data_IF_098903413276
#
_entry.id   IF_098903413276
#
_cell.length_a   1.000
_cell.length_b   1.000
_cell.length_c   1.000
_cell.angle_alpha   90.00
_cell.angle_beta   90.00
_cell.angle_gamma   90.00
#
_symmetry.space_group_name_H-M   'P 1'
#
loop_
_entity.id
_entity.type
_entity.pdbx_description
1 polymer ?
#
# COMPACT_ATOMS: atom_id res chain seq x y z
N UNK A 1 -1.12 -74.62 9.30
CA UNK A 1 -2.16 -73.46 8.96
C UNK A 1 -1.22 -72.72 7.79
N UNK A 2 -2.08 -72.95 6.99
CA UNK A 2 -2.23 -72.34 5.52
C UNK A 2 -2.25 -70.71 5.56
N UNK A 3 -1.52 -70.10 5.11
CA UNK A 3 -1.68 -68.63 4.75
C UNK A 3 -2.19 -68.33 3.60
N UNK A 4 -3.83 -68.23 3.69
CA UNK A 4 -4.27 -67.67 2.79
C UNK A 4 -4.10 -66.00 2.18
N UNK A 5 -3.77 -65.97 1.07
CA UNK A 5 -3.38 -64.81 0.20
C UNK A 5 -4.26 -64.91 -0.97
N UNK A 6 -4.56 -63.58 -0.67
CA UNK A 6 -6.00 -63.15 -1.70
C UNK A 6 -5.02 -62.85 -2.94
N UNK A 7 -5.13 -63.82 -4.08
CA UNK A 7 -4.86 -63.02 -5.81
C UNK A 7 -6.16 -62.41 -5.90
N UNK A 8 -5.78 -60.98 -6.76
CA UNK A 8 -6.61 -60.40 -7.39
C UNK A 8 -6.64 -60.93 -9.05
N UNK A 9 -7.82 -61.51 -9.46
CA UNK A 9 -8.04 -62.21 -10.73
C UNK A 9 -8.17 -61.57 -11.95
N UNK A 10 -8.95 -60.06 -11.53
CA UNK A 10 -9.47 -59.21 -12.54
C UNK A 10 -9.99 -58.00 -11.89
N UNK A 11 -9.42 -56.59 -12.36
CA UNK A 11 -10.05 -55.39 -12.05
C UNK A 11 -11.07 -55.66 -13.11
N UNK A 12 -12.33 -54.84 -12.49
CA UNK A 12 -13.92 -54.32 -13.46
C UNK A 12 -13.02 -53.31 -14.43
N UNK A 13 -13.45 -53.35 -15.79
CA UNK A 13 -13.70 -52.01 -16.71
C UNK A 13 -14.55 -51.23 -15.92
N UNK A 14 -14.70 -50.03 -15.59
CA UNK A 14 -15.35 -48.91 -15.95
C UNK A 14 -15.46 -47.76 -16.29
N UNK A 15 -16.32 -47.77 -17.16
CA UNK A 15 -16.70 -46.94 -17.90
C UNK A 15 -16.60 -45.24 -17.81
N UNK A 16 -17.23 -44.79 -16.15
CA UNK A 16 -16.87 -43.37 -15.84
C UNK A 16 -16.91 -43.51 -14.32
N UNK A 17 -15.90 -43.17 -13.78
CA UNK A 17 -16.11 -41.95 -12.26
C UNK A 17 -14.86 -41.76 -12.30
N UNK A 18 -14.11 -40.09 -12.61
CA UNK A 18 -12.72 -39.14 -12.53
C UNK A 18 -12.62 -39.39 -10.78
N UNK A 19 -12.91 -39.93 -10.07
CA UNK A 19 -12.76 -40.19 -8.28
C UNK A 19 -12.17 -41.57 -7.78
N UNK A 20 -12.41 -42.34 -9.14
CA UNK A 20 -11.37 -43.67 -8.22
C UNK A 20 -10.86 -43.84 -9.47
N UNK A 21 -8.89 -44.42 -9.05
CA UNK A 21 -8.58 -44.97 -9.82
C UNK A 21 -8.06 -46.09 -9.73
N UNK A 22 -8.24 -47.22 -10.83
CA UNK A 22 -7.82 -48.59 -10.58
C UNK A 22 -6.13 -48.62 -11.07
N UNK A 23 -5.36 -49.67 -10.04
CA UNK A 23 -4.30 -50.01 -10.44
C UNK A 23 -4.44 -51.92 -10.62
N UNK A 24 -3.63 -52.25 -11.17
CA UNK A 24 -3.46 -53.57 -11.72
C UNK A 24 -2.05 -54.22 -11.98
N UNK A 25 -1.03 -53.03 -11.28
CA UNK A 25 0.26 -53.56 -10.87
C UNK A 25 0.85 -52.24 -9.89
N UNK A 26 1.95 -52.40 -9.52
CA UNK A 26 2.86 -51.21 -8.91
C UNK A 26 3.50 -50.31 -9.44
N UNK A 27 3.08 -50.44 -11.03
CA UNK A 27 3.86 -49.15 -11.67
C UNK A 27 2.88 -48.76 -12.29
N UNK A 28 1.20 -48.83 -12.12
CA UNK A 28 0.34 -48.48 -12.57
C UNK A 28 -0.35 -47.75 -11.38
N UNK A 29 0.51 -48.28 -9.83
CA UNK A 29 -0.02 -47.79 -8.70
C UNK A 29 0.56 -47.14 -8.48
N UNK A 30 1.66 -46.88 -8.84
CA UNK A 30 2.88 -45.24 -8.49
C UNK A 30 2.72 -44.30 -9.80
N UNK A 31 1.76 -44.63 -11.05
CA UNK A 31 1.49 -43.52 -11.87
C UNK A 31 0.47 -43.36 -11.00
N UNK A 32 -0.54 -43.64 -10.40
CA UNK A 32 -1.74 -43.13 -9.66
C UNK A 32 -1.33 -42.06 -8.46
N UNK A 33 -0.48 -42.68 -7.95
CA UNK A 33 0.06 -41.48 -6.74
C UNK A 33 0.96 -40.50 -7.24
N UNK A 34 1.61 -40.38 -8.03
CA UNK A 34 2.69 -39.58 -9.18
C UNK A 34 1.46 -38.51 -9.78
N UNK A 35 0.56 -38.80 -10.45
CA UNK A 35 -0.38 -38.22 -10.81
C UNK A 35 -1.19 -37.41 -9.62
N UNK A 36 -1.68 -38.21 -9.05
CA UNK A 36 -2.12 -37.69 -7.55
C UNK A 36 -0.83 -36.53 -6.88
N UNK A 37 -0.17 -36.76 -6.62
CA UNK A 37 1.06 -35.94 -6.23
C UNK A 37 1.26 -34.79 -7.26
N UNK A 38 1.25 -34.90 -8.53
CA UNK A 38 1.21 -33.98 -9.35
C UNK A 38 -0.09 -33.13 -9.47
N UNK A 39 -1.37 -33.22 -9.40
CA UNK A 39 -2.26 -32.66 -9.13
C UNK A 39 -2.49 -31.88 -7.77
N UNK A 40 -2.12 -32.27 -6.68
CA UNK A 40 -1.64 -31.85 -5.59
C UNK A 40 -0.54 -31.01 -5.56
N UNK A 41 0.68 -30.89 -6.50
CA UNK A 41 1.64 -30.35 -6.22
C UNK A 41 1.34 -29.08 -7.47
N UNK A 42 0.32 -28.97 -7.74
CA UNK A 42 -0.37 -27.09 -8.63
C UNK A 42 -0.61 -27.11 -7.13
N UNK A 43 -0.46 -25.47 -7.71
CA UNK A 43 -1.31 -23.95 -7.40
C UNK A 43 -2.51 -24.79 -7.16
N UNK A 44 -3.37 -24.71 -5.54
CA UNK A 44 -4.50 -25.00 -5.39
C UNK A 44 -5.89 -23.75 -6.42
N UNK A 45 -4.91 -22.90 -6.56
CA UNK A 45 -5.88 -21.30 -6.77
C UNK A 45 -5.06 -21.10 -8.23
N UNK A 46 -6.19 -21.40 -9.65
CA UNK A 46 -5.21 -21.06 -10.66
C UNK A 46 -4.53 -19.26 -10.88
N UNK A 47 -3.48 -19.51 -10.51
CA UNK A 47 -2.68 -18.03 -10.96
C UNK A 47 -1.37 -18.17 -12.01
N UNK A 48 -2.42 -17.75 -13.34
CA UNK A 48 -2.14 -18.16 -14.46
C UNK A 48 -1.39 -16.41 -15.19
N UNK A 49 -0.97 -16.47 -16.27
CA UNK A 49 -0.27 -14.84 -16.55
C UNK A 49 -1.20 -13.99 -16.45
N UNK A 50 -2.54 -14.31 -16.75
CA UNK A 50 -4.02 -13.03 -16.11
C UNK A 50 -3.51 -12.47 -14.85
N UNK A 51 -2.87 -12.92 -13.94
CA UNK A 51 -2.63 -12.43 -12.79
C UNK A 51 -2.53 -11.41 -12.60
N UNK A 52 -3.00 -10.57 -11.58
CA UNK A 52 -2.51 -9.14 -11.81
C UNK A 52 -1.86 -9.10 -10.12
N UNK A 53 -0.49 -8.77 -9.89
CA UNK A 53 0.20 -8.25 -8.91
C UNK A 53 -0.29 -6.59 -8.97
N UNK A 54 -1.26 -6.20 -7.95
CA UNK A 54 -1.60 -4.81 -8.07
C UNK A 54 -0.76 -4.27 -6.50
N UNK A 55 0.19 -2.92 -6.27
CA UNK A 55 0.15 -2.26 -5.50
C UNK A 55 0.07 -0.50 -5.92
N UNK A 56 -0.65 -0.63 -4.77
CA UNK A 56 -1.23 1.14 -4.93
C UNK A 56 -0.73 1.80 -3.65
N UNK A 57 0.36 3.26 -4.15
CA UNK A 57 0.91 4.21 -3.61
C UNK A 57 -0.08 4.42 -2.70
N UNK A 58 0.34 5.17 -1.59
CA UNK A 58 -0.79 6.03 -0.57
C UNK A 58 -0.54 7.91 -1.20
N UNK A 59 -1.39 8.50 -1.15
CA UNK A 59 -1.01 9.76 -1.52
C UNK A 59 -0.11 11.05 -0.87
N UNK A 60 0.56 10.20 -0.03
CA UNK A 60 1.64 10.61 0.64
C UNK A 60 3.06 10.77 -0.11
N UNK A 61 3.57 9.78 -1.06
CA UNK A 61 4.07 9.54 -2.09
C UNK A 61 3.88 10.01 -3.58
N UNK A 62 5.23 9.85 -4.24
CA UNK A 62 4.87 10.19 -5.39
C UNK A 62 4.97 8.45 -6.25
N UNK A 63 4.05 8.36 -7.42
CA UNK A 63 3.96 6.98 -8.32
C UNK A 63 4.86 7.32 -9.03
N UNK A 64 5.41 6.55 -9.68
CA UNK A 64 6.01 6.35 -11.43
C UNK A 64 5.54 6.86 -12.58
N UNK A 65 6.00 7.66 -13.23
CA UNK A 65 5.06 8.73 -14.46
C UNK A 65 5.35 7.77 -15.16
N UNK A 66 5.89 7.11 -15.40
CA UNK A 66 6.24 5.63 -16.37
C UNK A 66 6.93 4.66 -16.29
N UNK A 67 5.69 3.37 -16.73
CA UNK A 67 6.17 1.96 -17.00
C UNK A 67 7.84 1.54 -17.04
N UNK A 68 8.34 2.39 -17.81
CA UNK A 68 10.17 1.97 -18.16
C UNK A 68 10.67 2.33 -16.56
N UNK A 69 10.08 3.22 -15.74
CA UNK A 69 10.72 2.83 -14.19
C UNK A 69 10.21 2.08 -13.60
N UNK A 70 9.55 1.19 -13.83
CA UNK A 70 9.37 -0.25 -13.31
C UNK A 70 10.46 -1.19 -13.25
N UNK A 71 11.10 -1.84 -12.98
CA UNK A 71 12.19 -2.83 -12.35
C UNK A 71 11.34 -4.14 -12.49
N UNK A 72 11.48 -4.88 -13.74
CA UNK A 72 10.84 -6.44 -13.68
C UNK A 72 11.96 -7.62 -13.39
N UNK A 73 12.44 -8.33 -12.63
CA UNK A 73 13.10 -9.45 -12.97
C UNK A 73 12.76 -10.62 -11.76
N UNK A 74 13.14 -11.89 -12.62
CA UNK A 74 13.21 -12.83 -12.14
C UNK A 74 14.13 -13.65 -11.14
N UNK A 75 14.26 -14.59 -10.04
CA UNK A 75 14.82 -15.31 -9.00
C UNK A 75 14.74 -16.88 -9.30
N UNK A 76 15.39 -17.82 -10.46
CA UNK A 76 15.49 -18.92 -10.23
C UNK A 76 15.69 -19.72 -8.96
N UNK A 77 14.60 -20.75 -8.30
CA UNK A 77 15.33 -21.29 -7.35
C UNK A 77 15.63 -22.68 -7.72
N UNK A 78 17.02 -22.90 -6.89
CA UNK A 78 17.41 -23.95 -7.50
C UNK A 78 17.44 -25.24 -6.14
N UNK A 79 15.79 -25.10 -5.36
CA UNK A 79 16.20 -26.23 -4.92
C UNK A 79 16.45 -25.89 -3.33
N UNK A 80 17.28 -25.33 -3.05
CA UNK A 80 18.20 -24.47 -1.65
C UNK A 80 17.91 -23.33 -1.94
N UNK A 81 18.22 -22.13 -2.46
CA UNK A 81 18.05 -20.51 -2.71
C UNK A 81 17.29 -20.41 -3.75
N UNK A 82 17.46 -18.77 -3.94
CA UNK A 82 16.87 -18.52 -4.96
C UNK A 82 18.17 -17.71 -5.45
N UNK A 83 18.91 -17.80 -6.84
CA UNK A 83 19.86 -17.21 -7.63
C UNK A 83 19.43 -15.97 -7.51
N UNK A 84 20.21 -15.03 -8.55
CA UNK A 84 20.51 -13.84 -9.09
C UNK A 84 19.43 -13.22 -9.98
N UNK A 85 18.46 -12.20 -9.20
CA UNK A 85 17.97 -11.84 -10.05
C UNK A 85 18.02 -11.59 -11.69
N UNK A 86 17.63 -12.00 -12.39
CA UNK A 86 17.34 -11.65 -14.02
C UNK A 86 16.77 -10.84 -14.69
N UNK A 87 16.28 -10.30 -15.90
CA UNK A 87 15.48 -9.38 -16.48
C UNK A 87 14.13 -10.41 -16.73
N UNK A 88 12.80 -10.23 -16.74
CA UNK A 88 11.70 -11.21 -16.11
C UNK A 88 11.55 -10.88 -17.89
N UNK A 89 11.21 -12.10 -18.21
CA UNK A 89 10.34 -11.94 -19.70
C UNK A 89 9.70 -11.23 -20.58
N UNK A 90 9.94 -11.06 -21.85
CA UNK A 90 9.22 -9.56 -21.71
C UNK A 90 7.26 -9.50 -22.46
N UNK A 91 7.13 -11.03 -21.82
CA UNK A 91 5.78 -10.94 -21.50
C UNK A 91 5.01 -10.46 -20.12
N UNK A 92 6.06 -10.50 -18.95
CA UNK A 92 5.56 -9.51 -17.96
C UNK A 92 5.86 -8.14 -18.04
N UNK A 93 4.62 -7.80 -17.84
CA UNK A 93 4.68 -6.30 -18.59
C UNK A 93 3.75 -5.59 -16.83
N UNK A 94 4.67 -4.04 -16.77
CA UNK A 94 3.72 -3.28 -15.67
C UNK A 94 3.14 -2.25 -16.47
N UNK A 95 2.11 -1.36 -16.19
CA UNK A 95 1.13 -0.37 -16.37
C UNK A 95 0.59 0.45 -15.07
N UNK A 96 0.77 1.45 -15.51
CA UNK A 96 0.34 2.25 -13.87
C UNK A 96 -1.23 3.23 -14.28
N UNK A 97 -1.67 2.88 -13.33
CA UNK A 97 -3.06 3.22 -12.92
C UNK A 97 -3.28 4.81 -12.48
N UNK A 98 -2.85 5.71 -13.25
CA UNK A 98 -2.76 7.36 -12.82
C UNK A 98 -4.29 7.68 -11.70
N UNK A 99 -5.39 7.20 -11.65
CA UNK A 99 -6.41 7.65 -10.99
C UNK A 99 -6.52 7.12 -9.70
N UNK A 100 -5.89 5.15 -9.92
CA UNK A 100 -6.08 4.84 -8.68
C UNK A 100 -4.96 4.68 -8.09
N UNK A 101 -3.64 5.39 -8.80
CA UNK A 101 -2.16 5.70 -8.25
C UNK A 101 -1.86 4.02 -7.88
N UNK A 102 -2.13 3.01 -8.76
CA UNK A 102 -1.82 1.36 -8.70
C UNK A 102 -0.46 1.30 -9.76
N UNK A 103 0.18 0.47 -9.81
CA UNK A 103 1.35 0.15 -10.49
C UNK A 103 0.78 -1.48 -10.41
N UNK A 104 0.18 -2.06 -11.90
CA UNK A 104 -0.51 -3.20 -12.23
C UNK A 104 0.83 -4.02 -12.83
N UNK A 105 1.36 -5.03 -12.29
CA UNK A 105 1.73 -5.84 -12.85
C UNK A 105 1.09 -7.87 -13.82
N UNK A 106 1.63 -7.68 -14.91
CA UNK A 106 0.94 -8.92 -15.54
C UNK A 106 1.49 -9.63 -16.30
N UNK A 107 1.39 -11.02 -16.80
CA UNK A 107 1.93 -11.51 -17.69
C UNK A 107 3.26 -12.73 -17.18
N UNK A 108 3.37 -12.62 -15.33
CA UNK A 108 3.76 -13.50 -15.04
C UNK A 108 2.75 -14.55 -14.65
N UNK A 109 3.31 -16.16 -15.20
CA UNK A 109 2.07 -17.86 -15.13
C UNK A 109 2.88 -18.11 -13.51
N UNK A 110 2.35 -17.75 -12.39
CA UNK A 110 2.55 -18.26 -10.94
C UNK A 110 2.41 -20.04 -11.27
N UNK A 111 1.44 -20.82 -12.10
CA UNK A 111 1.00 -22.14 -11.95
C UNK A 111 2.33 -22.44 -12.41
N UNK A 112 3.01 -22.02 -13.93
CA UNK A 112 4.37 -22.22 -14.47
C UNK A 112 5.49 -22.31 -13.52
N UNK A 113 5.83 -21.39 -12.83
CA UNK A 113 6.93 -20.56 -11.75
C UNK A 113 6.84 -21.20 -10.21
N UNK A 114 5.65 -21.97 -9.73
CA UNK A 114 5.54 -22.24 -8.96
C UNK A 114 6.94 -22.84 -7.93
N UNK A 115 7.15 -22.34 -6.92
CA UNK A 115 8.34 -23.07 -6.43
C UNK A 115 8.00 -24.18 -5.54
N UNK A 116 8.87 -25.17 -5.83
CA UNK A 116 9.14 -26.39 -5.55
C UNK A 116 10.31 -27.20 -4.53
N UNK A 117 10.45 -28.03 -3.95
CA UNK A 117 11.38 -28.19 -3.26
C UNK A 117 12.16 -29.68 -4.18
N UNK A 118 11.45 -30.07 -4.67
CA UNK A 118 11.52 -31.17 -5.82
C UNK A 118 11.74 -30.41 -7.05
N UNK A 119 12.40 -30.82 -7.70
CA UNK A 119 12.79 -30.50 -9.43
C UNK A 119 11.17 -30.65 -10.32
N UNK A 120 10.75 -30.08 -11.03
CA UNK A 120 9.22 -30.55 -12.16
C UNK A 120 9.97 -31.32 -13.12
N UNK A 121 9.20 -31.99 -13.70
CA UNK A 121 9.24 -32.55 -15.00
C UNK A 121 10.47 -31.97 -16.05
N UNK A 122 10.09 -30.59 -16.26
CA UNK A 122 11.09 -29.65 -16.68
C UNK A 122 12.14 -30.13 -16.19
N UNK A 123 12.38 -30.20 -15.03
CA UNK A 123 14.10 -29.77 -14.56
C UNK A 123 14.51 -28.59 -13.29
N UNK A 124 13.08 -28.04 -13.94
CA UNK A 124 13.38 -26.45 -13.01
C UNK A 124 12.88 -26.86 -11.50
N UNK A 125 12.95 -25.43 -10.77
CA UNK A 125 12.41 -25.75 -9.10
C UNK A 125 11.17 -24.28 -9.10
N UNK A 126 11.12 -23.42 -10.09
CA UNK A 126 10.43 -22.22 -10.22
C UNK A 126 10.81 -21.20 -10.07
N UNK A 127 10.06 -20.11 -10.46
CA UNK A 127 10.74 -18.43 -10.14
C UNK A 127 10.46 -17.62 -8.90
N UNK A 128 10.53 -16.53 -8.13
CA UNK A 128 10.21 -15.70 -8.05
C UNK A 128 9.77 -14.54 -9.04
N UNK A 129 8.85 -13.76 -9.25
CA UNK A 129 8.40 -12.37 -9.85
C UNK A 129 9.33 -11.27 -8.38
N UNK A 130 9.93 -10.16 -8.69
CA UNK A 130 10.57 -9.16 -8.28
C UNK A 130 10.27 -7.61 -8.90
N UNK A 131 9.65 -7.07 -8.44
CA UNK A 131 8.93 -5.50 -8.86
C UNK A 131 9.80 -4.78 -8.03
N UNK A 132 10.38 -4.14 -8.46
CA UNK A 132 10.63 -2.83 -7.59
C UNK A 132 10.46 -0.97 -8.74
N UNK A 133 10.47 -0.32 -7.90
CA UNK A 133 10.17 1.04 -7.87
C UNK A 133 10.75 1.87 -7.16
N UNK A 134 10.72 3.12 -7.48
CA UNK A 134 11.03 4.23 -6.17
C UNK A 134 10.26 5.09 -6.33
N UNK A 135 9.51 5.85 -4.88
CA UNK A 135 8.64 6.48 -4.32
C UNK A 135 9.42 7.61 -3.83
N UNK A 136 9.05 8.75 -3.79
CA UNK A 136 8.89 10.22 -3.07
C UNK A 136 8.53 10.92 -2.06
N UNK A 137 8.04 11.76 -1.29
CA UNK A 137 7.79 12.31 -0.38
C UNK A 137 6.88 13.43 -1.53
N UNK A 138 5.78 13.00 -1.08
CA UNK A 138 5.46 14.41 -2.33
C UNK A 138 5.00 15.67 -1.77
N UNK A 139 5.16 16.96 -2.73
CA UNK A 139 5.47 18.27 -2.65
C UNK A 139 4.03 18.36 -1.63
N UNK A 140 4.01 19.65 -1.02
CA UNK A 140 2.84 19.82 -0.17
C UNK A 140 2.33 18.95 1.07
N UNK A 141 2.81 17.24 1.36
CA UNK A 141 2.54 16.51 2.62
C UNK A 141 3.25 17.43 3.67
N UNK A 142 2.81 17.20 4.91
CA UNK A 142 3.33 17.61 6.16
C UNK A 142 4.49 16.88 6.62
N UNK A 143 4.57 15.62 6.40
CA UNK A 143 4.86 14.36 7.39
C UNK A 143 3.81 14.09 8.45
N UNK A 144 4.83 13.00 9.02
CA UNK A 144 4.08 12.26 10.39
C UNK A 144 5.11 10.89 10.37
N UNK A 145 4.30 10.68 11.77
CA UNK A 145 4.94 9.02 11.70
C UNK A 145 4.13 7.81 11.27
N UNK A 146 5.00 6.91 11.10
CA UNK A 146 4.36 5.61 10.46
C UNK A 146 3.60 5.72 9.27
N UNK A 147 3.99 6.71 8.48
CA UNK A 147 2.98 7.18 7.44
C UNK A 147 3.10 5.75 6.41
N UNK A 148 1.96 4.78 6.15
CA UNK A 148 1.80 4.26 5.14
C UNK A 148 2.19 4.32 3.58
N UNK A 149 3.31 3.72 2.99
CA UNK A 149 3.57 3.95 1.20
C UNK A 149 2.83 2.89 0.39
N UNK A 150 2.13 2.71 1.18
CA UNK A 150 0.79 1.43 0.33
C UNK A 150 -0.76 1.08 0.33
N UNK A 151 -1.57 1.23 -0.03
CA UNK A 151 -2.96 1.01 0.44
C UNK A 151 -3.09 -0.17 0.93
N UNK A 152 -3.91 -0.34 1.68
CA UNK A 152 -4.59 -1.92 2.48
C UNK A 152 -5.01 -2.62 0.54
N UNK A 153 -5.52 -2.36 -0.11
CA UNK A 153 -5.82 -3.22 -1.51
C UNK A 153 -4.79 -3.18 -2.45
N UNK A 154 -3.12 -3.23 -1.62
CA UNK A 154 -2.21 -3.60 -2.64
C UNK A 154 -1.99 -5.05 -2.32
N UNK A 155 -1.72 -6.21 -3.63
CA UNK A 155 -2.23 -7.55 -2.67
C UNK A 155 -2.12 -8.38 -4.48
N UNK A 156 -2.27 -9.36 -4.51
CA UNK A 156 -2.75 -10.30 -5.64
C UNK A 156 -3.78 -10.58 -6.02
N UNK A 157 -4.34 -10.22 -7.00
CA UNK A 157 -5.54 -10.07 -7.76
C UNK A 157 -5.82 -11.52 -9.06
N UNK A 158 -6.90 -11.84 -8.92
CA UNK A 158 -7.02 -13.46 -9.84
C UNK A 158 -8.70 -12.68 -10.42
N UNK A 159 -8.60 -13.01 -11.83
CA UNK A 159 -10.24 -12.50 -12.29
C UNK A 159 -10.64 -10.87 -11.59
N UNK A 160 -9.98 -10.43 -11.62
CA UNK A 160 -10.76 -9.40 -10.53
C UNK A 160 -11.08 -8.97 -9.07
N UNK A 161 -10.75 -10.23 -8.43
CA UNK A 161 -10.68 -10.67 -6.97
C UNK A 161 -9.54 -10.22 -6.67
N UNK A 162 -8.89 -9.66 -5.24
CA UNK A 162 -7.89 -9.78 -4.17
C UNK A 162 -7.91 -11.54 -3.81
N UNK A 163 -6.96 -11.75 -3.76
CA UNK A 163 -6.74 -13.87 -3.49
C UNK A 163 -5.91 -13.40 -2.09
N UNK A 164 -4.91 -12.10 -2.55
CA UNK A 164 -3.95 -12.28 -0.93
C UNK A 164 -3.66 -10.77 -1.04
N UNK A 165 -3.96 -9.84 0.32
CA UNK A 165 -3.43 -8.69 0.46
C UNK A 165 -1.69 -8.81 0.92
N UNK A 166 -1.15 -7.43 0.19
CA UNK A 166 0.36 -7.53 0.70
C UNK A 166 0.79 -6.83 2.18
N UNK A 167 1.28 -6.48 3.09
CA UNK A 167 1.64 -6.11 4.04
C UNK A 167 1.56 -4.83 3.71
N UNK A 168 1.41 -3.81 4.61
CA UNK A 168 1.74 -2.32 4.30
C UNK A 168 2.85 -1.84 4.96
N UNK A 169 3.76 -1.47 4.64
CA UNK A 169 4.87 -0.80 5.17
C UNK A 169 4.82 0.37 5.34
N UNK A 170 4.95 0.78 6.33
CA UNK A 170 5.22 2.58 7.07
C UNK A 170 6.38 2.68 7.01
N UNK A 171 6.47 3.96 7.03
CA UNK A 171 8.03 5.32 6.86
C UNK A 171 7.35 6.18 7.75
N UNK A 172 8.88 6.93 8.60
CA UNK A 172 8.67 8.26 9.24
C UNK A 172 8.94 8.85 7.99
N UNK A 173 8.17 10.08 8.15
CA UNK A 173 8.56 11.44 7.36
C UNK A 173 8.75 12.51 8.14
N UNK A 174 9.65 13.42 7.83
CA UNK A 174 9.98 15.00 8.68
C UNK A 174 8.44 15.22 8.35
N UNK A 175 8.47 16.13 9.67
CA UNK A 175 7.60 17.11 10.02
C UNK A 175 7.69 18.28 9.85
N UNK A 176 7.39 18.65 8.69
CA UNK A 176 7.75 20.16 7.85
C UNK A 176 6.90 21.20 8.73
N UNK A 177 8.22 22.29 9.17
CA UNK A 177 7.05 23.52 10.02
C UNK A 177 6.82 24.18 8.78
N UNK A 178 5.74 24.82 9.42
CA UNK A 178 4.94 26.05 8.28
C UNK A 178 4.76 27.27 9.14
N UNK A 179 5.54 28.58 8.18
CA UNK A 179 5.63 29.69 8.67
C UNK A 179 3.88 30.31 8.75
N UNK A 180 3.38 30.97 9.34
CA UNK A 180 1.78 31.63 9.22
C UNK A 180 2.86 32.98 7.62
N UNK A 181 1.60 33.81 6.97
CA UNK A 181 2.16 34.98 6.77
C UNK A 181 0.57 35.61 7.60
N UNK A 182 0.98 36.70 8.13
CA UNK A 182 0.23 37.70 9.21
C UNK A 182 0.97 38.93 8.77
N UNK A 183 -0.41 39.80 8.73
CA UNK A 183 0.27 41.38 8.13
C UNK A 183 0.02 41.72 10.26
N UNK A 184 1.12 42.02 10.45
CA UNK A 184 1.27 42.97 12.09
C UNK A 184 0.19 43.63 11.83
N UNK A 185 -0.76 43.77 12.42
CA UNK A 185 -1.77 45.13 12.65
C UNK A 185 -1.97 45.35 13.88
N UNK A 186 -1.27 47.05 13.72
CA UNK A 186 -1.75 47.80 14.87
C UNK A 186 -3.57 48.20 14.95
N UNK A 187 -3.55 47.75 16.33
CA UNK A 187 -5.37 48.45 16.73
C UNK A 187 -5.15 49.66 17.09
N UNK A 188 -5.73 50.97 16.88
CA UNK A 188 -5.58 52.21 17.77
C UNK A 188 -6.33 51.76 19.21
N UNK A 189 -6.56 52.79 20.18
CA UNK A 189 -7.94 53.03 20.59
C UNK A 189 -8.95 53.86 20.51
N UNK A 190 -9.82 52.98 20.15
CA UNK A 190 -11.15 53.09 20.28
C UNK A 190 -11.69 52.60 18.84
N UNK A 191 -10.80 51.26 18.35
CA UNK A 191 -11.05 51.15 17.30
C UNK A 191 -11.40 49.44 17.85
N UNK A 192 -12.31 48.97 17.03
CA UNK A 192 -12.49 47.22 16.56
C UNK A 192 -11.79 46.49 15.66
N UNK A 193 -11.78 45.72 15.70
CA UNK A 193 -10.62 44.71 14.93
C UNK A 193 -10.94 42.97 14.99
N UNK A 194 -11.25 42.14 13.84
CA UNK A 194 -11.55 40.84 14.31
C UNK A 194 -9.74 40.26 14.01
N UNK A 195 -9.54 39.31 14.93
CA UNK A 195 -8.24 38.74 14.83
C UNK A 195 -8.18 37.68 14.15
N UNK A 196 -9.66 37.25 13.65
CA UNK A 196 -9.37 35.71 12.73
C UNK A 196 -8.96 36.51 11.44
N UNK A 197 -8.91 37.65 11.18
CA UNK A 197 -8.12 38.20 9.87
C UNK A 197 -6.63 37.96 9.71
N UNK A 198 -5.90 37.94 11.02
CA UNK A 198 -4.89 38.28 10.66
C UNK A 198 -4.03 37.05 10.64
N UNK A 199 -4.57 35.62 10.55
CA UNK A 199 -4.59 34.18 10.05
C UNK A 199 -4.41 33.92 8.91
N UNK A 200 -3.49 34.20 7.98
CA UNK A 200 -2.95 33.56 6.27
C UNK A 200 -2.21 32.21 6.66
N UNK A 201 -3.43 31.38 5.96
CA UNK A 201 -2.60 29.91 5.97
C UNK A 201 -1.53 30.04 4.85
N UNK A 202 -0.78 29.83 4.61
CA UNK A 202 0.66 29.32 3.98
C UNK A 202 0.52 27.95 3.26
N UNK A 203 0.02 27.10 4.19
CA UNK A 203 -0.37 25.34 3.92
C UNK A 203 -1.51 24.98 2.92
N UNK A 204 -1.51 24.20 2.63
CA UNK A 204 -3.17 23.63 1.51
C UNK A 204 -3.62 22.40 2.43
N UNK A 205 -4.87 22.90 3.64
CA UNK A 205 -5.07 22.05 4.55
C UNK A 205 -6.64 21.39 3.59
N UNK A 206 -5.99 19.65 2.83
CA UNK A 206 -6.89 18.78 2.52
C UNK A 206 -7.61 17.91 2.79
N UNK A 207 -6.97 17.26 3.97
CA UNK A 207 -6.58 16.29 4.91
C UNK A 207 -6.12 15.08 4.16
N UNK A 208 -5.41 15.13 2.88
CA UNK A 208 -4.40 14.71 2.58
C UNK A 208 -3.12 15.21 3.13
N UNK A 209 -2.51 16.28 3.09
CA UNK A 209 -1.27 16.94 3.41
C UNK A 209 -0.81 16.62 4.85
N UNK A 210 -2.19 17.24 5.80
CA UNK A 210 -1.74 17.43 6.72
C UNK A 210 -2.62 15.92 7.48
N UNK A 211 -2.11 14.76 6.99
CA UNK A 211 -3.22 13.61 7.36
C UNK A 211 -2.55 13.23 8.58
N UNK A 212 -1.42 13.38 9.54
CA UNK A 212 -0.55 12.75 10.23
C UNK A 212 -0.66 13.89 11.27
N UNK A 213 -0.64 15.16 10.82
CA UNK A 213 -0.11 16.36 11.62
C UNK A 213 -1.37 17.20 12.07
N UNK A 214 -1.72 17.85 13.46
CA UNK A 214 -2.35 18.97 13.84
C UNK A 214 -1.41 20.18 13.80
N UNK A 215 -2.46 21.16 13.00
CA UNK A 215 -1.64 22.43 12.70
C UNK A 215 -2.49 23.75 13.50
N UNK A 216 -1.66 24.49 14.45
CA UNK A 216 -2.37 25.37 14.93
C UNK A 216 -1.13 26.69 14.67
N UNK A 217 -2.25 27.67 14.86
CA UNK A 217 -1.76 29.38 14.60
C UNK A 217 -2.60 29.77 15.89
N UNK A 218 -1.55 30.55 16.50
CA UNK A 218 -1.58 31.13 17.79
C UNK A 218 -2.04 32.67 17.60
N UNK A 219 -2.58 32.95 17.90
CA UNK A 219 -2.68 34.66 17.83
C UNK A 219 -1.74 35.21 19.17
N UNK A 220 -1.14 35.86 19.09
CA UNK A 220 -0.69 36.72 20.30
C UNK A 220 -1.03 38.09 20.51
N UNK A 221 -0.84 39.04 22.23
CA UNK A 221 -0.51 40.15 22.30
C UNK A 221 0.85 41.10 21.95
N UNK A 222 1.04 42.09 22.25
CA UNK A 222 2.43 42.84 22.33
C UNK A 222 2.95 41.99 23.37
N UNK A 223 2.42 41.45 24.76
CA UNK A 223 3.12 40.72 25.93
C UNK A 223 3.23 39.92 25.09
N UNK A 224 2.68 38.85 24.10
CA UNK A 224 2.88 37.39 24.28
C UNK A 224 2.05 36.44 24.92
N UNK A 225 1.10 37.44 25.25
CA UNK A 225 -0.14 36.58 25.83
C UNK A 225 -1.23 35.71 24.73
N UNK A 226 -1.48 34.75 24.53
CA UNK A 226 -2.12 34.12 23.36
C UNK A 226 -3.74 34.23 23.59
N UNK A 227 -4.30 35.26 22.68
CA UNK A 227 -5.60 35.50 23.04
C UNK A 227 -6.48 34.69 21.89
N UNK A 228 -5.90 33.85 21.01
CA UNK A 228 -6.64 33.21 19.80
C UNK A 228 -5.94 31.84 19.69
N UNK A 229 -6.40 30.75 19.02
CA UNK A 229 -5.98 30.01 18.47
C UNK A 229 -6.80 29.40 17.82
N UNK A 230 -6.16 28.63 16.55
CA UNK A 230 -6.97 28.62 15.35
C UNK A 230 -5.75 26.76 15.35
N UNK A 231 -6.74 26.06 14.94
CA UNK A 231 -6.14 24.38 15.36
C UNK A 231 -6.92 23.86 13.89
N UNK A 232 -6.42 23.32 12.63
CA UNK A 232 -6.32 22.45 12.15
C UNK A 232 -6.15 20.88 12.58
N UNK A 233 -7.29 20.29 12.92
CA UNK A 233 -7.01 18.80 13.23
C UNK A 233 -6.21 18.07 12.02
N UNK A 234 -5.25 16.70 11.83
CA UNK A 234 -4.25 15.52 11.31
C UNK A 234 -5.95 15.52 10.81
N UNK A 235 -5.67 15.15 8.95
CA UNK A 235 -7.27 14.74 8.25
C UNK A 235 -7.76 15.62 8.15
N UNK A 236 -8.12 16.72 8.58
CA UNK A 236 -9.25 17.99 8.38
C UNK A 236 -8.66 19.33 7.43
N UNK A 237 -9.41 19.42 6.75
CA UNK A 237 -9.67 20.77 5.70
C UNK A 237 -9.20 22.20 5.92
N UNK A 238 -9.88 22.34 7.16
CA UNK A 238 -10.64 23.21 7.90
C UNK A 238 -10.62 23.27 9.23
N UNK A 239 -10.03 24.28 10.64
CA UNK A 239 -9.57 24.30 11.87
C UNK A 239 -11.07 24.97 12.73
N UNK A 240 -10.49 25.38 13.86
CA UNK A 240 -11.77 25.58 14.47
C UNK A 240 -10.80 26.61 15.49
N UNK A 241 -11.97 28.15 15.89
CA UNK A 241 -11.30 29.13 17.11
C UNK A 241 -11.56 28.27 18.13
N UNK A 242 -10.56 28.89 19.14
CA UNK A 242 -10.58 29.05 20.25
C UNK A 242 -10.10 30.33 20.77
N UNK A 243 -10.85 31.30 21.76
CA UNK A 243 -10.60 32.57 22.02
C UNK A 243 -10.46 32.48 23.63
N UNK A 244 -9.34 33.33 23.63
CA UNK A 244 -9.34 33.63 25.76
C UNK A 244 -10.40 33.91 25.95
N UNK A 245 -10.93 34.82 25.72
CA UNK A 245 -12.44 35.81 25.78
C UNK A 245 -13.71 35.46 24.97
N UNK A 246 -14.48 33.77 25.34
CA UNK A 246 -15.25 33.46 24.30
C UNK A 246 -16.80 34.12 23.87
N UNK A 247 -16.63 35.32 24.41
CA UNK A 247 -17.45 36.53 24.08
C UNK A 247 -17.38 37.37 23.29
N UNK A 248 -15.76 37.86 23.30
CA UNK A 248 -15.57 38.33 22.21
C UNK A 248 -15.58 37.79 20.91
N UNK A 249 -15.70 36.38 20.63
CA UNK A 249 -15.44 36.03 19.39
C UNK A 249 -14.66 36.31 18.26
N UNK A 250 -13.10 36.99 19.40
CA UNK A 250 -12.19 36.84 17.96
C UNK A 250 -12.48 38.88 18.07
N UNK A 251 -13.19 39.40 18.14
CA UNK A 251 -13.34 41.05 18.26
C UNK A 251 -12.82 41.17 19.56
N UNK A 252 -11.63 42.40 19.20
CA UNK A 252 -10.78 43.13 20.46
C UNK A 252 -11.48 44.42 19.93
N UNK A 253 -11.38 45.78 20.84
CA UNK A 253 -11.58 47.03 21.14
C UNK A 253 -10.68 47.25 22.07
N UNK A 254 -9.22 47.66 22.13
CA UNK A 254 -7.83 47.33 23.09
C UNK A 254 -8.28 48.81 23.61
N UNK A 255 -8.34 48.93 25.09
CA UNK A 255 -8.01 50.50 25.91
C UNK A 255 -6.75 51.24 25.55
N UNK A 256 -6.04 50.72 24.84
CA UNK A 256 -5.03 51.23 24.32
C UNK A 256 -4.16 50.98 23.29
N UNK A 257 -3.19 51.17 22.51
CA UNK A 257 -2.56 50.79 21.10
C UNK A 257 -2.33 49.70 21.35
N UNK A 258 -2.25 48.30 20.41
CA UNK A 258 -2.24 46.83 21.33
C UNK A 258 -1.45 46.34 19.66
N UNK A 259 -0.12 46.03 19.44
CA UNK A 259 0.17 45.11 17.63
C UNK A 259 -0.17 43.48 18.56
N UNK A 260 -0.76 43.08 17.56
CA UNK A 260 -0.45 41.60 17.60
C UNK A 260 -0.09 40.88 16.23
N UNK A 261 0.60 39.37 17.32
CA UNK A 261 1.20 38.36 16.07
C UNK A 261 1.04 36.98 16.32
N UNK A 262 1.14 36.63 15.11
CA UNK A 262 0.84 35.28 14.54
C UNK A 262 1.65 33.94 14.58
N UNK A 263 2.07 32.94 15.54
CA UNK A 263 2.98 32.27 15.15
C UNK A 263 2.34 30.76 14.99
#
# INVERSE_FOLDING_TARGET
MGNYGWQITRNFAREQSNYYLTANDSASLSKIFTTISENIGSANIDLGSETVIKDIVTPYFTVPQNAGAIRLSTAAYNGSAFGAPVAADPSVTAAIDPATRAVNVTGFDFNQNYVSTNAKADGTFGKKLIIEFDVSVRDGFLGGNQVPTNDGQSGIYAKGTMIKAFDVPTQDVEVKSITPTADDKAIYLGDSANLQELVHQNATFDGTNNAFVDVTYTVKDENGTVVGTYTVPAGSSSGTWVWSDPASNGTVAPEQTTTYKVT
#
